data_IF_723573075152
#
_entry.id   IF_723573075152
#
_cell.length_a   1.000
_cell.length_b   1.000
_cell.length_c   1.000
_cell.angle_alpha   90.00
_cell.angle_beta   90.00
_cell.angle_gamma   90.00
#
_symmetry.space_group_name_H-M   'P 1'
#
loop_
_entity.id
_entity.type
_entity.pdbx_description
1 polymer ?
#
# COMPACT_ATOMS: atom_id res chain seq x y z
N UNK A 1 20.15 -2.43 12.85
CA UNK A 1 18.20 -3.27 12.19
C UNK A 1 17.71 -2.39 12.51
N UNK A 2 17.09 -1.75 12.27
CA UNK A 2 15.72 -1.02 12.57
C UNK A 2 14.83 -1.30 13.64
N UNK A 3 14.55 -0.43 14.37
CA UNK A 3 14.16 -0.50 16.11
C UNK A 3 12.12 -0.31 15.86
N UNK A 4 11.53 -0.28 15.69
CA UNK A 4 10.04 0.11 16.08
C UNK A 4 10.13 0.87 16.86
N UNK A 5 10.19 0.31 18.20
CA UNK A 5 9.94 0.76 19.70
C UNK A 5 10.48 2.28 19.46
N UNK A 6 9.69 2.63 19.89
CA UNK A 6 9.57 4.09 20.30
C UNK A 6 9.34 5.14 18.87
N UNK A 7 9.47 4.57 17.68
CA UNK A 7 9.28 5.54 16.67
C UNK A 7 7.90 5.14 16.71
N UNK A 8 7.64 7.10 16.00
CA UNK A 8 6.33 7.09 15.25
C UNK A 8 6.45 6.55 13.88
N UNK A 9 5.38 6.06 13.54
CA UNK A 9 4.62 5.56 12.18
C UNK A 9 3.40 6.09 11.58
N UNK A 10 3.51 6.43 10.28
CA UNK A 10 2.13 7.66 9.89
C UNK A 10 2.00 5.95 8.66
N UNK A 11 0.97 5.17 8.97
CA UNK A 11 0.13 4.67 8.17
C UNK A 11 -1.09 5.50 7.10
N UNK A 12 -0.65 5.14 5.62
CA UNK A 12 -2.01 5.26 5.11
C UNK A 12 -3.08 4.00 4.68
N UNK A 13 -4.18 5.03 4.86
CA UNK A 13 -5.35 3.51 4.06
C UNK A 13 -5.38 2.34 5.61
N UNK A 14 -5.36 3.08 6.82
CA UNK A 14 -4.96 2.25 8.18
C UNK A 14 -6.29 1.46 8.38
N UNK A 15 -7.49 2.02 8.23
CA UNK A 15 -8.90 2.00 8.69
C UNK A 15 -9.39 -0.03 7.92
N UNK A 16 -8.67 -0.71 6.90
CA UNK A 16 -9.30 -1.80 6.85
C UNK A 16 -8.15 -2.84 6.27
N UNK A 17 -7.81 -3.96 6.06
CA UNK A 17 -7.42 -4.72 5.52
C UNK A 17 -5.77 -5.03 5.93
N UNK A 18 -5.13 -5.00 4.66
CA UNK A 18 -3.54 -4.30 5.35
C UNK A 18 -3.23 -3.63 5.72
N UNK A 19 -3.57 -2.16 5.67
CA UNK A 19 -3.16 -1.14 6.55
C UNK A 19 -3.54 -1.26 7.85
N UNK A 20 -4.49 -1.97 8.09
CA UNK A 20 -5.61 -2.19 9.56
C UNK A 20 -3.90 -3.40 10.07
N UNK A 21 -3.38 -3.98 9.32
CA UNK A 21 -2.92 -5.53 9.94
C UNK A 21 -1.17 -4.26 9.97
N UNK A 22 -0.83 -3.60 8.97
CA UNK A 22 0.46 -3.02 9.67
C UNK A 22 -0.13 -2.29 10.82
N UNK A 23 -0.79 -1.27 11.36
CA UNK A 23 -1.10 -0.89 12.00
C UNK A 23 -0.99 -1.47 13.54
N UNK A 24 -1.68 -2.99 13.86
CA UNK A 24 -1.41 -3.94 15.09
C UNK A 24 0.06 -4.58 14.80
N UNK A 25 0.39 -4.34 13.68
CA UNK A 25 1.87 -5.26 13.82
C UNK A 25 2.78 -4.46 13.80
N UNK A 26 2.87 -3.09 13.89
CA UNK A 26 3.53 -2.00 13.61
C UNK A 26 3.62 -1.87 15.69
N UNK A 27 2.30 -1.45 16.25
CA UNK A 27 1.51 -1.21 17.82
C UNK A 27 2.76 -2.44 18.51
N UNK A 28 2.50 -3.86 17.89
CA UNK A 28 3.10 -4.39 19.03
C UNK A 28 4.37 -5.03 19.03
N UNK A 29 5.01 -3.57 17.78
CA UNK A 29 6.52 -3.81 17.85
C UNK A 29 7.15 -2.73 18.59
N UNK A 30 5.74 -1.99 19.33
CA UNK A 30 6.12 -0.91 20.31
C UNK A 30 6.86 0.94 19.36
N UNK A 31 5.73 0.78 17.91
CA UNK A 31 5.52 1.64 17.39
C UNK A 31 4.18 2.66 17.97
N UNK A 32 4.13 4.04 17.89
CA UNK A 32 3.68 4.84 17.85
C UNK A 32 2.69 4.98 16.57
N UNK A 33 1.41 5.19 16.72
CA UNK A 33 0.84 5.31 15.67
C UNK A 33 -0.27 6.62 15.10
N UNK A 34 0.44 7.05 13.62
CA UNK A 34 -0.66 8.16 13.28
C UNK A 34 -1.22 7.46 11.87
N UNK A 35 -2.44 7.59 12.25
CA UNK A 35 -3.50 6.40 11.46
C UNK A 35 -4.34 7.23 10.72
N UNK A 36 -4.16 7.01 8.81
CA UNK A 36 -5.11 8.05 7.93
C UNK A 36 -5.66 6.91 7.37
N UNK A 37 -6.85 7.93 7.17
CA UNK A 37 -7.83 6.98 6.39
C UNK A 37 -8.99 8.39 5.90
N UNK A 38 -10.08 7.79 5.47
CA UNK A 38 -11.49 8.71 4.94
C UNK A 38 -12.28 8.78 5.96
N UNK A 39 -12.75 7.19 6.74
CA UNK A 39 -13.34 6.96 7.92
C UNK A 39 -12.71 7.25 8.78
N UNK A 40 -13.07 8.62 9.87
CA UNK A 40 -12.68 8.78 11.10
C UNK A 40 -13.27 7.68 12.27
N UNK A 41 -14.38 6.91 12.29
CA UNK A 41 -15.11 6.30 13.44
C UNK A 41 -14.12 4.87 13.09
N UNK A 42 -13.57 4.15 11.59
CA UNK A 42 -13.23 3.19 11.59
C UNK A 42 -11.65 3.54 12.32
N UNK A 43 -10.85 4.92 12.27
CA UNK A 43 -9.62 5.14 12.78
C UNK A 43 -9.79 4.98 14.31
N UNK A 44 -10.80 5.42 14.72
CA UNK A 44 -10.99 5.57 16.12
C UNK A 44 -11.04 4.64 16.62
N UNK A 45 -11.48 3.30 16.23
CA UNK A 45 -12.22 2.10 16.68
C UNK A 45 -10.45 1.54 16.87
N UNK A 46 -9.62 1.68 15.61
CA UNK A 46 -8.42 0.66 15.39
C UNK A 46 -7.80 1.50 16.46
N UNK A 47 -7.59 2.93 16.38
CA UNK A 47 -7.13 3.51 17.17
C UNK A 47 -6.64 2.66 19.00
N UNK A 48 -8.08 2.63 19.73
CA UNK A 48 -8.58 2.54 21.23
C UNK A 48 -8.04 1.12 21.05
N UNK A 49 -8.30 -0.06 20.17
CA UNK A 49 -7.62 -1.31 20.20
C UNK A 49 -6.07 -1.23 20.78
N UNK A 50 -5.45 -0.67 19.17
CA UNK A 50 -3.87 -0.53 19.28
C UNK A 50 -3.42 0.09 20.53
N UNK A 51 -3.86 0.70 21.03
CA UNK A 51 -3.66 1.81 22.62
C UNK A 51 -3.98 0.62 23.58
N UNK A 52 -4.67 -0.13 23.65
CA UNK A 52 -5.61 -0.97 24.53
C UNK A 52 -4.49 -2.79 25.10
N UNK A 53 -4.61 -2.58 23.71
CA UNK A 53 -3.21 -3.99 23.66
C UNK A 53 -1.85 -4.08 23.56
N UNK A 54 -1.62 -2.98 23.24
CA UNK A 54 -0.13 -2.56 23.29
C UNK A 54 0.45 -1.09 23.70
N UNK A 55 -0.44 -0.54 24.43
CA UNK A 55 0.26 0.46 25.21
C UNK A 55 1.02 1.80 24.79
N UNK A 56 0.69 1.68 23.29
CA UNK A 56 1.30 2.86 22.69
C UNK A 56 0.03 4.20 21.52
N UNK A 57 0.84 5.24 21.76
CA UNK A 57 0.31 6.30 21.13
C UNK A 57 -0.47 5.93 19.89
N UNK A 58 -1.54 6.35 19.54
CA UNK A 58 -2.40 6.00 18.09
C UNK A 58 -2.70 7.29 18.05
N UNK A 59 -2.85 8.49 16.79
CA UNK A 59 -3.19 9.65 16.41
C UNK A 59 -3.84 9.09 15.30
N UNK A 60 -4.87 9.71 15.07
CA UNK A 60 -5.92 9.80 13.85
C UNK A 60 -6.65 11.01 13.32
N UNK A 61 -6.26 10.93 11.92
CA UNK A 61 -6.19 11.95 11.09
C UNK A 61 -6.81 11.17 9.66
N UNK A 62 -7.98 11.86 9.68
CA UNK A 62 -9.05 11.53 8.55
C UNK A 62 -8.50 12.13 7.45
N UNK A 63 -8.21 11.58 6.28
CA UNK A 63 -8.19 12.46 4.82
C UNK A 63 -8.41 11.65 3.83
N UNK A 64 -8.98 12.36 2.91
CA UNK A 64 -8.59 11.27 1.61
C UNK A 64 -7.67 11.69 0.54
N UNK A 65 -6.96 10.94 -0.06
CA UNK A 65 -5.86 11.19 -0.68
C UNK A 65 -5.83 11.03 -1.97
N UNK A 66 -6.94 11.07 -2.77
CA UNK A 66 -7.40 11.40 -3.58
C UNK A 66 -7.79 12.71 -3.66
N UNK A 67 -8.13 13.76 -3.30
CA UNK A 67 -8.37 15.10 -3.24
C UNK A 67 -7.27 15.94 -2.99
N UNK A 68 -6.52 16.24 -4.19
CA UNK A 68 -4.85 17.45 -3.68
C UNK A 68 -5.20 17.89 -2.37
N UNK A 69 -5.74 18.44 -1.58
CA UNK A 69 -5.63 19.22 -0.09
C UNK A 69 -5.73 17.96 0.65
N UNK A 70 -5.89 16.36 0.59
CA UNK A 70 -6.00 15.50 1.73
C UNK A 70 -4.70 15.65 2.33
N UNK A 71 -3.75 15.14 1.49
CA UNK A 71 -2.17 15.11 2.09
C UNK A 71 -1.53 16.19 2.57
N UNK A 72 -2.00 17.45 2.01
CA UNK A 72 -1.39 18.85 2.82
C UNK A 72 -2.36 18.69 3.77
N UNK A 73 -3.59 18.54 4.24
CA UNK A 73 -3.71 18.60 5.59
C UNK A 73 -3.59 17.60 6.69
N UNK A 74 -2.69 16.33 6.34
CA UNK A 74 -2.04 15.98 6.58
C UNK A 74 -0.88 16.02 7.33
N UNK A 75 -0.02 16.75 6.47
CA UNK A 75 1.32 17.41 7.11
C UNK A 75 1.14 18.56 7.79
N UNK A 76 -0.04 19.29 7.74
CA UNK A 76 -0.27 20.12 8.71
C UNK A 76 -0.75 19.91 9.84
N UNK A 77 -1.56 19.05 9.97
CA UNK A 77 -1.74 18.61 11.31
C UNK A 77 -0.92 18.02 12.13
N UNK A 78 -0.19 17.05 11.29
CA UNK A 78 1.25 16.78 11.93
C UNK A 78 1.87 18.22 12.71
N UNK A 79 2.00 19.23 11.85
CA UNK A 79 3.38 20.33 11.85
C UNK A 79 2.51 20.61 13.74
N UNK A 80 1.40 21.47 13.11
CA UNK A 80 0.65 21.70 14.47
C UNK A 80 0.75 20.79 15.78
N UNK A 81 0.55 19.82 15.76
CA UNK A 81 0.57 18.41 16.55
C UNK A 81 2.24 18.26 17.31
N UNK A 82 2.99 19.20 16.62
CA UNK A 82 4.27 18.64 16.43
C UNK A 82 4.75 17.48 16.56
N UNK A 83 3.99 16.09 15.69
CA UNK A 83 4.36 15.48 15.45
C UNK A 83 5.55 14.87 14.68
N UNK A 84 6.72 13.80 14.74
CA UNK A 84 7.17 13.58 14.25
C UNK A 84 7.38 12.17 13.64
N UNK A 85 7.31 12.58 12.77
CA UNK A 85 7.21 10.94 11.92
C UNK A 85 8.81 10.21 11.08
N UNK A 86 8.83 8.83 11.87
CA UNK A 86 9.76 8.32 11.82
C UNK A 86 10.14 7.24 10.70
N UNK A 87 8.81 6.97 10.33
CA UNK A 87 8.79 5.88 9.43
C UNK A 87 7.10 6.24 8.45
N UNK A 88 7.33 6.36 7.04
CA UNK A 88 5.93 6.49 6.58
C UNK A 88 5.53 5.37 5.82
N UNK A 89 4.21 5.07 6.18
CA UNK A 89 4.20 4.00 5.42
C UNK A 89 3.18 4.24 4.58
N UNK A 90 3.21 4.24 3.07
CA UNK A 90 2.11 4.38 1.91
C UNK A 90 1.87 3.00 1.61
N UNK A 91 0.42 2.84 2.68
CA UNK A 91 -0.45 1.59 2.14
C UNK A 91 -1.54 2.03 1.27
N UNK A 92 -2.50 3.17 1.42
CA UNK A 92 -3.55 3.59 0.90
C UNK A 92 -3.54 3.26 -0.21
N UNK A 93 -4.52 2.45 -0.95
CA UNK A 93 -4.35 2.08 -2.41
C UNK A 93 -6.09 1.37 -3.02
N UNK A 94 -6.18 1.96 -3.76
CA UNK A 94 -7.49 0.87 -4.65
C UNK A 94 -7.41 0.78 -5.97
N UNK A 95 -8.32 -0.24 -6.41
CA UNK A 95 -8.04 -0.58 -7.75
C UNK A 95 -9.40 -0.89 -8.71
N UNK A 96 -10.06 -0.97 -9.94
CA UNK A 96 -10.70 -1.81 -10.25
C UNK A 96 -10.25 -2.59 -11.39
N UNK A 97 -11.32 -3.95 -10.96
CA UNK A 97 -11.48 -5.01 -12.00
C UNK A 97 -12.80 -5.24 -13.15
N UNK A 98 -12.24 -5.74 -13.87
CA UNK A 98 -12.97 -5.79 -15.14
C UNK A 98 -12.35 -4.86 -16.19
N UNK A 99 -13.46 -5.71 -17.73
CA UNK A 99 -13.06 -4.84 -19.07
C UNK A 99 -13.15 -3.55 -18.54
N UNK A 100 -12.10 -2.74 -18.71
CA UNK A 100 -11.91 -1.57 -18.95
C UNK A 100 -12.82 -0.88 -19.31
N UNK A 101 -13.65 -0.66 -20.81
CA UNK A 101 -14.75 0.27 -21.55
C UNK A 101 -15.85 -0.04 -20.50
N UNK A 102 -15.78 -1.24 -20.15
CA UNK A 102 -17.14 -1.85 -18.85
C UNK A 102 -17.45 -1.19 -18.08
N UNK A 103 -16.00 -0.16 -17.44
CA UNK A 103 -16.45 0.22 -15.63
C UNK A 103 -16.11 1.72 -15.54
N UNK A 104 -16.66 2.04 -14.33
CA UNK A 104 -16.95 3.43 -14.21
C UNK A 104 -15.58 4.42 -14.46
N UNK A 105 -15.32 4.82 -15.45
CA UNK A 105 -14.00 5.69 -15.49
C UNK A 105 -13.22 6.48 -14.31
N UNK A 106 -14.00 6.63 -13.69
CA UNK A 106 -13.70 7.69 -12.21
C UNK A 106 -13.24 6.69 -11.25
N UNK A 107 -13.79 5.21 -11.35
CA UNK A 107 -13.02 4.47 -10.03
C UNK A 107 -11.57 4.41 -11.12
N UNK A 108 -11.63 4.33 -11.98
CA UNK A 108 -9.84 4.37 -12.67
C UNK A 108 -8.84 5.47 -12.17
N UNK A 109 -9.79 6.94 -12.57
CA UNK A 109 -8.63 7.95 -12.56
C UNK A 109 -8.46 8.20 -10.73
N UNK A 110 -9.55 7.84 -9.95
CA UNK A 110 -9.43 7.69 -8.29
C UNK A 110 -8.68 6.61 -7.92
N UNK A 111 -8.27 5.72 -8.45
CA UNK A 111 -7.31 4.74 -8.43
C UNK A 111 -5.81 5.34 -9.16
N UNK A 112 -5.96 6.25 -9.94
CA UNK A 112 -4.23 7.15 -9.94
C UNK A 112 -4.32 8.23 -9.18
N UNK A 113 -4.98 9.08 -8.87
CA UNK A 113 -5.13 9.87 -7.49
C UNK A 113 -4.68 9.23 -6.49
N UNK A 114 -5.10 8.30 -5.74
CA UNK A 114 -4.63 7.30 -4.61
C UNK A 114 -3.40 7.11 -4.89
N UNK A 115 -3.29 5.95 -5.53
CA UNK A 115 -1.83 5.05 -5.90
C UNK A 115 -0.76 6.06 -6.47
N UNK A 116 -0.83 7.00 -7.24
CA UNK A 116 0.03 7.49 -8.06
C UNK A 116 0.38 9.23 -7.00
N UNK A 117 -0.25 9.91 -7.07
CA UNK A 117 -0.58 11.30 -6.74
C UNK A 117 -1.06 11.93 -5.22
N UNK A 118 -1.48 10.51 -4.59
CA UNK A 118 -1.55 10.61 -3.21
C UNK A 118 -0.54 10.12 -2.69
N UNK A 119 0.34 9.18 -2.98
CA UNK A 119 1.29 8.60 -2.59
C UNK A 119 2.74 9.30 -3.04
N UNK A 120 2.60 10.17 -4.21
CA UNK A 120 3.76 10.85 -4.04
C UNK A 120 4.02 12.45 -3.34
N UNK A 121 2.65 12.78 -2.92
CA UNK A 121 2.19 13.94 -2.24
C UNK A 121 2.80 13.84 -0.58
N UNK A 122 2.43 12.55 0.35
CA UNK A 122 2.50 12.35 1.21
C UNK A 122 4.59 12.09 1.68
N UNK A 123 4.57 11.26 0.06
CA UNK A 123 6.54 10.76 -0.13
C UNK A 123 6.81 12.48 -0.22
N UNK A 124 6.55 13.19 -0.54
CA UNK A 124 7.22 14.73 -0.45
C UNK A 124 6.99 15.36 0.72
N UNK A 125 5.28 15.78 1.23
CA UNK A 125 5.44 16.16 2.32
C UNK A 125 6.14 15.96 3.51
N UNK A 126 5.87 13.98 3.78
CA UNK A 126 6.82 14.00 5.09
C UNK A 126 7.68 13.42 5.34
N UNK A 127 8.64 12.79 3.36
CA UNK A 127 9.38 13.04 4.11
C UNK A 127 10.58 14.05 3.58
N UNK A 128 10.23 15.17 3.03
CA UNK A 128 11.10 16.41 3.40
C UNK A 128 12.05 16.67 4.23
N UNK A 129 10.81 16.34 5.74
CA UNK A 129 11.68 16.62 7.25
C UNK A 129 13.07 15.64 7.43
N UNK A 130 12.11 14.04 7.09
CA UNK A 130 13.23 13.07 6.63
C UNK A 130 14.50 13.22 6.12
N UNK A 131 14.93 13.68 5.57
CA UNK A 131 15.54 14.07 4.67
C UNK A 131 16.59 15.28 5.44
N UNK A 132 16.01 16.51 5.45
CA UNK A 132 16.42 17.48 6.50
C UNK A 132 17.17 16.93 7.73
N UNK A 133 16.82 16.02 8.11
CA UNK A 133 17.40 15.51 9.64
C UNK A 133 17.80 14.25 9.34
N UNK A 134 18.55 13.99 8.14
CA UNK A 134 19.06 12.77 7.69
C UNK A 134 18.81 11.88 8.34
N UNK A 135 17.38 11.17 8.50
CA UNK A 135 16.78 9.92 9.65
C UNK A 135 15.68 9.59 8.94
N UNK A 136 15.03 8.25 8.87
CA UNK A 136 13.76 8.23 8.55
C UNK A 136 13.09 6.76 7.76
N UNK A 137 12.44 6.63 7.76
CA UNK A 137 11.60 5.10 6.55
C UNK A 137 10.86 5.80 5.47
N UNK A 138 10.82 4.92 4.33
CA UNK A 138 9.12 5.15 3.35
C UNK A 138 9.43 3.90 3.28
N UNK A 139 8.12 2.83 3.28
CA UNK A 139 7.74 1.37 2.83
C UNK A 139 6.37 2.28 1.41
N UNK A 140 6.31 1.95 0.40
CA UNK A 140 5.41 2.09 -0.70
C UNK A 140 5.27 0.47 -1.04
N UNK A 141 3.69 0.71 -0.43
CA UNK A 141 3.59 -0.46 -0.97
C UNK A 141 2.71 -0.97 -2.46
N UNK A 142 3.45 -1.14 -2.77
CA UNK A 142 3.05 -1.98 -4.55
C UNK A 142 2.28 -2.71 -4.75
N UNK A 143 2.22 -3.91 -5.67
CA UNK A 143 2.41 -5.37 -5.29
C UNK A 143 3.09 -5.96 -6.87
N UNK A 144 2.70 -7.80 -6.95
CA UNK A 144 3.39 -8.45 -7.57
C UNK A 144 2.72 -8.08 -9.05
N UNK A 145 1.09 -7.60 -8.72
CA UNK A 145 0.64 -6.86 -10.30
C UNK A 145 1.86 -5.55 -11.30
N UNK A 146 2.72 -5.08 -10.52
CA UNK A 146 3.40 -4.09 -10.57
C UNK A 146 4.53 -4.42 -12.09
N UNK A 147 4.89 -5.67 -11.88
CA UNK A 147 5.63 -7.09 -13.03
C UNK A 147 5.46 -6.92 -14.22
N UNK A 148 4.30 -6.72 -14.53
CA UNK A 148 3.67 -7.31 -16.11
C UNK A 148 2.25 -6.70 -16.17
N UNK A 149 1.96 -6.33 -17.42
CA UNK A 149 1.00 -6.33 -17.56
C UNK A 149 -0.55 -7.04 -17.18
N UNK A 150 -1.41 -6.81 -16.66
CA UNK A 150 -2.58 -7.36 -16.28
C UNK A 150 -3.77 -6.86 -17.10
N UNK A 151 -4.51 -7.89 -18.14
CA UNK A 151 -5.78 -7.48 -18.32
C UNK A 151 -6.74 -7.76 -17.57
N UNK A 152 -8.02 -6.59 -17.36
CA UNK A 152 -8.78 -6.58 -16.46
C UNK A 152 -8.76 -5.79 -15.60
N UNK A 153 -7.38 -5.57 -15.41
CA UNK A 153 -6.84 -4.80 -14.07
C UNK A 153 -5.55 -3.93 -14.69
N UNK A 154 -6.12 -2.99 -16.07
CA UNK A 154 -5.54 -2.46 -16.68
C UNK A 154 -4.79 -1.04 -16.21
N UNK A 155 -5.78 -0.47 -15.52
CA UNK A 155 -5.48 1.12 -14.64
C UNK A 155 -4.60 0.19 -13.17
N UNK A 156 -5.13 -0.50 -12.39
CA UNK A 156 -4.38 -0.93 -11.07
C UNK A 156 -2.77 -1.19 -11.35
N UNK A 157 -2.58 -2.17 -12.20
CA UNK A 157 -1.39 -2.81 -12.43
C UNK A 157 -0.82 -1.72 -13.32
N UNK A 158 -0.61 -0.81 -14.01
CA UNK A 158 -0.45 0.81 -14.08
C UNK A 158 0.18 1.27 -13.13
N UNK A 159 -0.66 1.80 -12.39
CA UNK A 159 -0.32 2.26 -11.02
C UNK A 159 0.66 1.77 -10.05
N UNK A 160 0.36 0.43 -9.92
CA UNK A 160 1.42 -0.29 -9.10
C UNK A 160 2.97 -0.46 -9.74
N UNK A 161 2.93 -0.48 -10.92
CA UNK A 161 4.48 -0.27 -12.16
C UNK A 161 5.06 0.82 -11.50
N UNK A 162 4.29 2.39 -11.70
CA UNK A 162 4.39 3.42 -11.32
C UNK A 162 5.52 3.41 -9.95
N UNK A 163 4.64 2.82 -8.84
CA UNK A 163 4.93 2.99 -7.34
C UNK A 163 6.19 2.12 -7.46
N UNK A 164 6.51 1.00 -8.02
CA UNK A 164 7.71 0.02 -8.16
C UNK A 164 9.00 1.17 -8.96
N UNK A 165 8.92 1.90 -9.87
CA UNK A 165 9.52 2.93 -10.46
C UNK A 165 10.33 3.73 -9.66
N UNK A 166 9.40 4.48 -9.13
CA UNK A 166 9.49 5.73 -8.39
C UNK A 166 9.81 5.07 -6.96
N UNK A 167 9.83 4.39 -6.41
CA UNK A 167 10.08 3.90 -5.19
C UNK A 167 11.45 3.05 -5.25
N UNK A 168 12.16 2.28 -6.76
CA UNK A 168 13.34 1.89 -7.28
C UNK A 168 14.24 3.19 -6.97
N UNK A 169 14.04 4.24 -8.21
CA UNK A 169 14.85 5.30 -8.22
C UNK A 169 14.86 6.38 -7.04
N UNK A 170 13.84 6.53 -6.46
CA UNK A 170 13.59 7.61 -5.24
C UNK A 170 14.70 6.76 -4.11
N UNK A 171 14.33 5.50 -3.78
CA UNK A 171 15.60 4.76 -2.96
C UNK A 171 17.12 4.90 -3.00
N UNK A 172 17.18 4.75 -4.59
CA UNK A 172 19.13 5.40 -5.12
C UNK A 172 19.28 6.80 -4.91
N UNK A 173 17.99 7.29 -5.43
CA UNK A 173 18.60 9.44 -4.66
C UNK A 173 18.79 9.44 -3.19
N UNK A 174 18.01 8.76 -2.62
CA UNK A 174 18.41 9.21 -0.79
C UNK A 174 19.19 7.65 -0.42
N UNK A 175 20.04 7.38 -1.18
CA UNK A 175 21.34 6.61 -0.51
C UNK A 175 22.32 6.89 0.74
N UNK A 176 22.67 7.89 0.46
CA UNK A 176 23.47 8.91 1.37
C UNK A 176 22.73 10.30 2.21
N UNK A 177 21.56 10.10 2.28
CA UNK A 177 20.89 10.72 3.31
C UNK A 177 20.15 10.45 4.49
N UNK A 178 20.87 9.34 4.64
CA UNK A 178 20.18 8.53 6.36
C UNK A 178 18.82 8.10 5.66
N UNK A 179 18.12 8.46 5.03
CA UNK A 179 16.57 8.13 4.49
C UNK A 179 16.47 6.81 4.01
N UNK A 180 15.96 5.53 5.07
CA UNK A 180 15.69 4.64 3.98
C UNK A 180 14.24 4.30 3.09
N UNK A 181 14.28 4.05 1.95
CA UNK A 181 13.26 3.31 0.65
C UNK A 181 13.36 2.08 0.70
N UNK A 182 11.87 1.59 0.86
CA UNK A 182 11.69 -0.07 0.53
C UNK A 182 10.48 -0.29 -0.14
N UNK A 183 10.06 -0.65 -1.34
CA UNK A 183 9.08 -1.36 -2.44
C UNK A 183 8.53 -2.17 -1.65
N UNK A 184 7.07 -2.71 -1.16
CA UNK A 184 6.90 -3.98 -0.58
C UNK A 184 5.72 -4.20 -1.81
N UNK A 185 5.61 -5.45 -2.03
CA UNK A 185 5.35 -5.92 -3.31
C UNK A 185 4.36 -7.54 -3.00
N UNK A 186 3.33 -7.00 -2.46
CA UNK A 186 2.15 -8.21 -2.15
C UNK A 186 1.46 -8.91 -2.96
N UNK A 187 1.44 -10.05 -2.92
CA UNK A 187 1.08 -10.77 -3.54
C UNK A 187 -0.81 -10.85 -3.53
N UNK A 188 -1.53 -11.49 -4.21
CA UNK A 188 -3.17 -11.51 -3.68
C UNK A 188 -3.25 -11.64 -2.03
N UNK A 189 -3.78 -10.67 -1.47
CA UNK A 189 -4.17 -10.83 -0.05
C UNK A 189 -5.67 -10.74 0.43
N UNK A 190 -5.83 -11.22 1.39
CA UNK A 190 -7.34 -11.20 1.75
C UNK A 190 -7.69 -10.08 2.99
N UNK A 191 -7.84 -8.82 2.01
CA UNK A 191 -8.21 -7.49 2.33
C UNK A 191 -9.48 -6.80 2.17
N UNK A 192 -10.37 -7.41 1.76
CA UNK A 192 -11.63 -6.72 1.16
C UNK A 192 -11.54 -5.70 -0.39
N UNK A 193 -10.13 -6.10 -1.18
CA UNK A 193 -9.93 -5.09 -2.08
C UNK A 193 -11.05 -5.42 -3.42
N UNK A 194 -11.77 -6.28 -3.39
CA UNK A 194 -12.84 -6.54 -4.42
C UNK A 194 -13.87 -6.90 -3.77
N UNK A 195 -14.61 -6.37 -2.24
CA UNK A 195 -15.78 -6.33 -1.90
C UNK A 195 -16.72 -5.92 -2.23
N UNK A 196 -16.86 -4.91 -3.80
CA UNK A 196 -17.52 -4.19 -4.32
C UNK A 196 -17.49 -4.75 -5.71
N UNK A 197 -17.15 -5.66 -5.68
CA UNK A 197 -17.18 -6.65 -7.15
C UNK A 197 -17.74 -8.16 -7.09
N UNK A 198 -17.88 -8.51 -8.33
CA UNK A 198 -18.02 -9.94 -8.30
C UNK A 198 -16.81 -10.88 -8.53
N UNK A 199 -15.68 -9.93 -8.35
CA UNK A 199 -14.51 -10.22 -8.78
C UNK A 199 -14.14 -11.98 -7.66
N UNK A 200 -13.74 -12.61 -7.28
CA UNK A 200 -13.22 -13.85 -6.38
C UNK A 200 -12.22 -13.92 -6.55
N UNK A 201 -11.03 -14.13 -5.39
CA UNK A 201 -9.74 -14.21 -4.87
C UNK A 201 -9.60 -16.12 -5.00
N UNK A 202 -8.52 -16.63 -5.57
CA UNK A 202 -8.23 -18.03 -5.39
C UNK A 202 -8.20 -17.83 -3.86
N UNK A 203 -9.10 -19.04 -2.71
CA UNK A 203 -8.25 -18.68 -1.46
C UNK A 203 -6.66 -19.54 -1.50
N UNK A 204 -6.30 -20.62 -2.51
CA UNK A 204 -5.28 -21.23 -2.65
C UNK A 204 -3.83 -20.44 -2.70
N UNK A 205 -3.91 -19.34 -3.47
CA UNK A 205 -3.00 -18.25 -3.39
C UNK A 205 -3.16 -16.93 -2.88
N UNK A 206 -3.94 -16.83 -1.64
CA UNK A 206 -3.96 -15.57 -1.56
C UNK A 206 -3.09 -15.60 0.18
N UNK A 207 -2.77 -14.64 0.71
CA UNK A 207 -2.26 -14.78 1.83
C UNK A 207 -3.17 -13.86 3.17
N UNK A 208 -2.70 -14.15 4.24
CA UNK A 208 -3.05 -13.12 5.02
C UNK A 208 -2.34 -12.01 5.49
N UNK A 209 -2.84 -10.67 5.95
CA UNK A 209 -2.59 -9.53 5.92
C UNK A 209 -1.78 -9.79 6.97
N UNK A 210 -1.61 -10.12 7.69
CA UNK A 210 -0.77 -10.29 9.07
C UNK A 210 0.52 -11.05 8.75
N UNK A 211 0.54 -11.90 7.84
CA UNK A 211 1.99 -12.04 7.35
C UNK A 211 2.50 -11.57 6.52
N UNK A 212 1.61 -10.91 6.05
CA UNK A 212 2.08 -9.82 4.68
C UNK A 212 2.74 -8.68 5.39
N UNK A 213 2.06 -7.99 6.60
CA UNK A 213 2.31 -6.73 7.34
C UNK A 213 4.04 -7.13 7.87
N UNK A 214 4.00 -8.40 8.76
CA UNK A 214 4.74 -8.86 9.32
C UNK A 214 6.21 -8.99 8.54
N UNK A 215 6.22 -9.85 7.45
CA UNK A 215 7.29 -10.25 6.97
C UNK A 215 7.52 -8.81 6.46
N UNK A 216 6.76 -7.65 5.74
CA UNK A 216 7.64 -6.49 5.45
C UNK A 216 7.97 -5.68 6.30
N UNK A 217 7.63 -5.82 6.94
CA UNK A 217 8.40 -4.72 8.44
C UNK A 217 9.71 -5.81 8.84
N UNK A 218 9.65 -6.84 8.82
CA UNK A 218 11.14 -8.02 9.38
C UNK A 218 12.12 -7.76 7.68
N UNK A 219 11.37 -7.46 7.05
CA UNK A 219 12.55 -6.92 5.69
C UNK A 219 13.05 -6.08 5.53
N UNK A 220 12.12 -4.38 5.79
CA UNK A 220 12.43 -3.26 6.35
C UNK A 220 13.59 -3.23 7.28
N UNK A 221 13.26 -3.80 8.66
CA UNK A 221 14.07 -3.83 9.87
C UNK A 221 15.51 -4.26 9.32
N UNK A 222 15.73 -5.47 8.76
CA UNK A 222 17.04 -5.99 7.76
C UNK A 222 17.86 -5.22 6.64
N UNK A 223 16.98 -3.96 6.41
CA UNK A 223 17.85 -3.26 5.14
C UNK A 223 17.39 -3.54 4.13
N UNK A 224 16.53 -4.56 3.57
CA UNK A 224 15.81 -4.82 2.50
C UNK A 224 16.15 -3.32 1.32
N UNK A 225 16.58 -3.53 0.20
CA UNK A 225 15.77 -2.89 -0.62
C UNK A 225 14.31 -3.01 -1.58
N UNK A 226 13.83 -4.01 -1.33
CA UNK A 226 12.36 -4.80 -2.05
C UNK A 226 12.33 -5.69 -0.90
N UNK A 227 10.67 -6.20 -0.78
CA UNK A 227 10.02 -6.85 0.07
C UNK A 227 9.09 -7.31 -0.69
N UNK A 228 9.16 -8.72 -0.72
CA UNK A 228 8.02 -9.59 -1.64
C UNK A 228 6.90 -10.09 -0.60
N UNK A 229 6.59 -9.82 0.01
CA UNK A 229 5.98 -10.42 1.41
C UNK A 229 4.64 -11.61 1.01
N UNK A 230 4.54 -12.77 2.19
CA UNK A 230 3.66 -14.00 1.55
C UNK A 230 4.85 -15.15 0.88
N UNK A 231 3.52 -15.98 -0.20
CA UNK A 231 4.60 -17.19 -0.59
C UNK A 231 5.59 -16.77 -1.58
N UNK A 232 6.52 -18.15 -1.32
CA UNK A 232 7.52 -17.72 -2.55
C UNK A 232 7.18 -17.75 -3.56
N UNK A 233 6.08 -18.39 -4.14
CA UNK A 233 5.55 -18.40 -5.42
C UNK A 233 5.05 -16.79 -6.40
N UNK A 234 5.05 -15.87 -5.42
CA UNK A 234 4.55 -14.26 -5.61
C UNK A 234 5.90 -13.26 -5.86
N UNK A 235 7.09 -14.20 -5.42
CA UNK A 235 8.15 -13.83 -5.91
C UNK A 235 9.13 -14.49 -7.11
N UNK A 236 8.83 -15.56 -7.74
CA UNK A 236 8.85 -16.11 -8.66
C UNK A 236 8.20 -15.41 -9.68
N UNK A 237 6.76 -15.32 -10.02
CA UNK A 237 6.01 -14.97 -10.65
C UNK A 237 6.34 -13.07 -11.01
N UNK A 238 7.12 -12.96 -9.95
CA UNK A 238 7.38 -11.11 -10.36
C UNK A 238 8.66 -11.48 -10.76
N UNK A 239 9.47 -11.96 -11.34
CA UNK A 239 10.85 -12.29 -11.54
C UNK A 239 10.32 -12.60 -13.41
N UNK A 240 9.47 -13.79 -13.27
CA UNK A 240 9.23 -14.60 -14.82
C UNK A 240 8.98 -13.30 -16.02
N UNK A 241 8.47 -12.30 -16.12
CA UNK A 241 7.81 -11.91 -16.67
C UNK A 241 8.97 -11.03 -17.66
N UNK A 242 9.99 -10.75 -17.01
CA UNK A 242 11.59 -10.13 -17.28
C UNK A 242 12.39 -11.33 -18.51
N UNK A 243 11.96 -12.55 -18.67
CA UNK A 243 12.42 -13.33 -19.41
C UNK A 243 11.85 -14.24 -20.26
N UNK A 244 10.55 -13.22 -20.51
CA UNK A 244 9.63 -13.85 -22.00
C UNK A 244 9.25 -12.55 -22.61
N UNK A 245 8.92 -12.99 -24.03
CA UNK A 245 8.59 -12.02 -24.35
C UNK A 245 6.83 -11.09 -23.65
N UNK A 246 6.93 -9.94 -23.81
CA UNK A 246 5.80 -9.16 -23.19
C UNK A 246 4.50 -9.44 -23.78
N UNK A 247 4.02 -9.85 -25.28
CA UNK A 247 3.39 -10.26 -25.60
C UNK A 247 2.44 -11.41 -25.44
N UNK A 248 3.11 -12.70 -24.79
CA UNK A 248 3.16 -13.80 -24.25
C UNK A 248 2.86 -14.08 -23.04
N UNK A 249 3.36 -12.68 -22.17
CA UNK A 249 3.35 -12.80 -20.59
C UNK A 249 1.91 -12.31 -20.47
N UNK A 250 1.25 -11.07 -21.58
CA UNK A 250 0.26 -10.16 -21.64
C UNK A 250 -0.96 -11.15 -21.88
N UNK A 251 -0.96 -12.50 -22.97
CA UNK A 251 -1.58 -13.46 -23.40
C UNK A 251 -1.93 -14.16 -22.36
N UNK A 252 -1.34 -15.01 -21.33
CA UNK A 252 -1.18 -15.90 -20.62
C UNK A 252 -1.60 -15.44 -19.04
N UNK A 253 -1.45 -13.93 -19.05
CA UNK A 253 -2.29 -13.47 -17.77
C UNK A 253 -3.76 -13.11 -17.89
N UNK A 254 -4.15 -12.69 -19.56
CA UNK A 254 -5.41 -12.79 -19.86
C UNK A 254 -6.23 -14.21 -19.82
N UNK A 255 -5.18 -14.90 -20.32
CA UNK A 255 -6.22 -15.84 -20.18
C UNK A 255 -6.21 -16.75 -18.53
N UNK A 256 -5.42 -16.58 -17.61
CA UNK A 256 -5.81 -16.59 -16.40
C UNK A 256 -7.01 -15.62 -16.04
N UNK A 257 -6.57 -14.58 -15.56
CA UNK A 257 -7.50 -13.32 -15.61
C UNK A 257 -9.23 -13.84 -16.11
N UNK A 258 -9.16 -14.52 -17.02
CA UNK A 258 -10.47 -15.11 -18.16
C UNK A 258 -11.34 -15.94 -16.96
N UNK A 259 -10.58 -16.92 -16.60
CA UNK A 259 -10.24 -18.63 -15.61
C UNK A 259 -11.41 -18.17 -14.25
N UNK A 260 -10.64 -17.09 -14.01
CA UNK A 260 -11.09 -16.28 -12.65
C UNK A 260 -12.36 -15.04 -12.51
N UNK A 261 -12.97 -15.38 -14.19
CA UNK A 261 -14.11 -14.42 -13.97
C UNK A 261 -13.80 -12.64 -14.39
N UNK A 262 -12.78 -12.41 -14.20
CA UNK A 262 -12.32 -11.23 -14.29
C UNK A 262 -12.98 -10.31 -15.66
N UNK A 263 -12.85 -10.89 -16.74
CA UNK A 263 -14.26 -9.99 -18.15
C UNK A 263 -15.31 -9.96 -17.91
N UNK A 264 -15.93 -10.55 -17.03
CA UNK A 264 -17.21 -10.63 -16.46
C UNK A 264 -17.78 -9.51 -15.27
N UNK A 265 -16.94 -9.32 -14.58
CA UNK A 265 -17.25 -8.68 -13.28
C UNK A 265 -17.89 -7.19 -13.30
N UNK A 266 -18.91 -7.34 -12.74
CA UNK A 266 -19.69 -6.59 -12.48
C UNK A 266 -19.70 -5.98 -10.41
N UNK A 267 -20.16 -4.17 -10.40
CA UNK A 267 -20.15 -3.82 -9.33
C UNK A 267 -21.34 -4.75 -8.49
N UNK A 268 -21.61 -4.57 -7.18
CA UNK A 268 -22.15 -5.37 -6.30
C UNK A 268 -23.29 -4.09 -5.68
N UNK A 269 -23.21 -2.99 -6.50
CA UNK A 269 -24.03 -1.88 -5.93
C UNK A 269 -23.38 -1.39 -4.57
N UNK A 270 -23.13 -2.23 -3.47
CA UNK A 270 -22.80 -1.41 -2.50
C UNK A 270 -21.35 -0.05 -2.11
N UNK A 271 -21.89 0.57 -2.33
CA UNK A 271 -20.64 1.98 -2.22
C UNK A 271 -19.72 1.57 -1.03
N UNK A 272 -18.30 2.26 -1.68
CA UNK A 272 -17.10 1.75 -0.80
C UNK A 272 -17.09 2.79 0.33
N UNK A 273 -17.94 2.15 1.42
CA UNK A 273 -17.61 2.39 2.90
C UNK A 273 -16.14 2.51 3.69
#
# INVERSE_FOLDING_TARGET
MHSYRGTTTLVTGASRGLGRAYAHELARRGSHLVLVARSRPALEHLAAEVRAEHGVDARVVPADLSDPSGPAAVADELKEQRVRVDLLLNNAGMGSVGPFFSRPFEQNLRSVEVNVTGLMRMTRLIGADMVERGSGGIINVGSTAAFQPMPYQAGYAATKAFVLFFTEALAEELRDTGVRVMGAHPGATETGFFDHTTAVMDPRVTDRPEVVAAKTLDDFARGKAASYPGRRLHRVSSWAPRFLPRTAVTRTVAAMNRKLGHHEVQDTGTPAR
#
